data_IF_253285839452
#
_entry.id   IF_253285839452
#
_cell.length_a   1.000
_cell.length_b   1.000
_cell.length_c   1.000
_cell.angle_alpha   90.00
_cell.angle_beta   90.00
_cell.angle_gamma   90.00
#
_symmetry.space_group_name_H-M   'P 1'
#
loop_
_entity.id
_entity.type
_entity.pdbx_description
1 polymer ?
#
# COMPACT_ATOMS: atom_id res chain seq x y z
N UNK A 1 16.81 8.52 -24.56
CA UNK A 1 18.32 8.68 -24.55
C UNK A 1 18.65 8.75 -22.81
N UNK A 2 20.16 8.66 -22.53
CA UNK A 2 20.98 8.70 -21.58
C UNK A 2 21.63 9.66 -21.32
N UNK A 3 21.36 10.75 -20.24
CA UNK A 3 21.99 11.62 -19.62
C UNK A 3 22.97 11.15 -18.76
N UNK A 4 24.42 11.65 -18.47
CA UNK A 4 25.26 11.91 -17.46
C UNK A 4 25.76 12.99 -17.36
N UNK A 5 24.78 13.45 -16.44
CA UNK A 5 25.18 15.10 -16.16
C UNK A 5 26.22 15.55 -15.17
N UNK A 6 26.61 15.02 -14.77
CA UNK A 6 28.59 14.87 -14.00
C UNK A 6 29.20 15.04 -15.05
N UNK A 7 28.90 14.53 -16.05
CA UNK A 7 29.69 14.52 -17.11
C UNK A 7 29.58 15.03 -18.16
N UNK A 8 28.40 15.58 -18.29
CA UNK A 8 27.65 16.44 -19.05
C UNK A 8 27.81 15.78 -20.87
N UNK A 9 28.04 14.49 -20.76
CA UNK A 9 27.59 13.42 -21.69
C UNK A 9 26.22 13.08 -22.28
N UNK A 10 25.83 13.04 -23.43
CA UNK A 10 24.61 11.98 -23.98
C UNK A 10 25.02 10.80 -24.45
N UNK A 11 24.24 9.90 -24.38
CA UNK A 11 24.47 8.28 -25.20
C UNK A 11 22.56 7.70 -25.64
N UNK A 12 23.00 7.82 -26.86
CA UNK A 12 21.74 7.11 -27.21
C UNK A 12 21.82 5.08 -27.67
N UNK A 13 20.79 4.92 -26.74
CA UNK A 13 20.73 3.41 -26.98
C UNK A 13 19.81 3.48 -27.84
N UNK A 14 20.79 2.59 -28.89
CA UNK A 14 20.40 1.78 -30.35
C UNK A 14 19.49 0.48 -30.33
N UNK A 15 19.60 -0.37 -29.25
CA UNK A 15 18.99 -1.41 -29.33
C UNK A 15 18.05 -2.07 -28.12
N UNK A 16 17.29 -2.15 -27.82
CA UNK A 16 16.36 -2.74 -26.73
C UNK A 16 17.23 -3.60 -26.16
N UNK A 17 17.73 -3.84 -25.00
CA UNK A 17 18.38 -4.88 -24.14
C UNK A 17 17.36 -5.90 -23.96
N UNK A 18 18.26 -7.29 -24.67
CA UNK A 18 17.45 -8.52 -24.53
C UNK A 18 18.71 -9.32 -23.24
N UNK A 19 19.02 -8.70 -22.29
CA UNK A 19 20.18 -9.14 -21.51
C UNK A 19 20.35 -8.00 -20.65
N UNK A 20 21.14 -8.12 -19.51
CA UNK A 20 21.71 -7.19 -18.36
C UNK A 20 22.45 -6.33 -18.72
N UNK A 21 22.85 -6.23 -20.08
CA UNK A 21 23.75 -5.68 -20.79
C UNK A 21 22.72 -4.11 -22.04
N UNK A 22 23.34 -3.40 -22.06
CA UNK A 22 22.72 -2.30 -23.11
C UNK A 22 23.88 -1.96 -23.83
N UNK A 23 23.60 -1.81 -25.67
CA UNK A 23 24.25 -0.98 -26.45
C UNK A 23 23.91 0.53 -26.35
N UNK A 24 25.28 1.45 -26.41
CA UNK A 24 24.81 2.49 -26.28
C UNK A 24 25.61 3.48 -27.22
N UNK A 25 25.45 4.44 -27.92
CA UNK A 25 26.20 4.92 -28.75
C UNK A 25 26.35 6.56 -28.15
N UNK A 26 27.65 6.94 -27.44
CA UNK A 26 28.02 8.15 -27.38
C UNK A 26 28.40 8.89 -27.95
N UNK A 27 28.44 10.26 -27.25
CA UNK A 27 28.71 11.76 -27.63
C UNK A 27 27.35 12.50 -28.77
N UNK A 28 26.31 12.05 -28.61
CA UNK A 28 25.27 12.15 -28.71
C UNK A 28 24.62 13.81 -28.85
N UNK A 29 24.18 14.43 -30.10
CA UNK A 29 23.93 15.63 -29.44
C UNK A 29 25.20 16.72 -29.87
N UNK A 30 26.56 16.16 -30.05
CA UNK A 30 28.02 16.95 -30.42
C UNK A 30 28.26 16.95 -28.81
N UNK A 31 27.85 16.34 -27.80
CA UNK A 31 28.46 16.12 -26.36
C UNK A 31 29.70 15.57 -26.76
N UNK A 32 30.98 15.57 -25.55
CA UNK A 32 31.79 15.30 -25.95
C UNK A 32 32.00 13.55 -24.61
N UNK A 33 32.71 12.85 -25.72
CA UNK A 33 32.65 11.42 -25.10
C UNK A 33 33.50 10.97 -23.50
N UNK A 34 32.26 11.73 -23.05
CA UNK A 34 33.13 11.01 -21.33
C UNK A 34 33.25 9.61 -20.74
N UNK A 35 33.85 9.01 -20.70
CA UNK A 35 33.93 7.68 -19.90
C UNK A 35 33.31 7.72 -18.85
N UNK A 36 32.01 7.47 -18.70
CA UNK A 36 31.16 7.01 -17.30
C UNK A 36 32.01 6.52 -16.47
N UNK A 37 31.58 6.22 -15.21
CA UNK A 37 32.41 5.13 -13.77
C UNK A 37 31.40 4.36 -13.74
N UNK A 38 31.20 3.26 -12.67
CA UNK A 38 30.40 2.74 -11.86
C UNK A 38 29.86 3.55 -10.95
N UNK A 39 28.53 3.88 -10.97
CA UNK A 39 28.12 4.62 -10.19
C UNK A 39 27.51 5.69 -10.65
N UNK A 40 27.75 6.48 -11.43
CA UNK A 40 27.83 7.68 -11.88
C UNK A 40 25.59 7.50 -12.05
N UNK A 41 25.27 8.58 -11.82
CA UNK A 41 23.45 8.68 -12.08
C UNK A 41 23.62 8.74 -13.61
N UNK A 42 22.30 8.00 -14.12
CA UNK A 42 21.90 8.52 -15.11
C UNK A 42 20.95 8.83 -15.81
N UNK A 43 20.07 10.06 -15.91
CA UNK A 43 19.02 10.08 -16.35
C UNK A 43 18.54 9.88 -17.80
N UNK A 44 17.24 9.22 -17.73
CA UNK A 44 16.56 8.61 -18.65
C UNK A 44 15.79 10.45 -19.38
N UNK A 45 16.28 10.47 -20.66
CA UNK A 45 15.92 11.64 -21.32
C UNK A 45 14.73 11.05 -22.68
N UNK A 46 13.63 11.37 -22.85
CA UNK A 46 13.17 11.37 -23.92
C UNK A 46 13.70 10.77 -24.93
N UNK A 47 13.62 9.82 -25.92
CA UNK A 47 13.85 9.22 -27.19
C UNK A 47 14.19 10.52 -28.09
N UNK A 48 15.50 10.81 -28.82
CA UNK A 48 15.38 11.35 -30.05
C UNK A 48 15.19 10.47 -30.93
N UNK A 49 14.09 10.58 -31.55
CA UNK A 49 13.16 10.26 -32.46
C UNK A 49 13.41 11.13 -34.04
N UNK A 50 13.32 10.72 -35.55
CA UNK A 50 13.60 11.29 -36.44
C UNK A 50 12.48 11.79 -37.20
N UNK A 51 12.95 12.73 -37.72
CA UNK A 51 11.37 13.39 -37.86
C UNK A 51 10.83 11.89 -39.00
N UNK A 52 8.90 12.22 -38.82
CA UNK A 52 8.64 11.18 -39.70
C UNK A 52 8.77 9.76 -39.30
N UNK A 53 9.12 9.14 -37.89
CA UNK A 53 9.28 8.34 -37.57
C UNK A 53 8.34 7.34 -36.88
N UNK A 54 7.73 6.72 -36.98
CA UNK A 54 6.35 5.78 -36.69
C UNK A 54 7.25 5.06 -35.55
N UNK A 55 7.99 4.27 -35.50
CA UNK A 55 8.71 3.12 -34.62
C UNK A 55 8.73 3.87 -32.89
N UNK A 56 8.08 4.94 -32.69
CA UNK A 56 7.78 5.15 -31.50
C UNK A 56 6.39 4.45 -31.10
N UNK A 57 6.83 2.71 -30.88
CA UNK A 57 5.90 2.15 -30.25
C UNK A 57 6.72 2.23 -28.73
N UNK A 58 5.66 2.74 -27.38
CA UNK A 58 5.99 3.25 -26.29
C UNK A 58 6.01 1.86 -26.06
N UNK A 59 7.06 1.34 -25.28
CA UNK A 59 7.53 0.31 -24.73
C UNK A 59 6.41 0.23 -23.45
N UNK A 60 5.26 0.02 -23.88
CA UNK A 60 4.34 -0.62 -22.81
C UNK A 60 5.34 -2.07 -22.72
N UNK A 61 5.89 -2.15 -21.31
CA UNK A 61 6.35 -3.06 -20.18
C UNK A 61 4.83 -3.63 -19.69
N UNK A 62 3.91 -3.99 -21.00
CA UNK A 62 2.62 -4.59 -20.13
C UNK A 62 3.01 -5.89 -19.65
N UNK A 63 3.14 -5.89 -18.55
CA UNK A 63 3.15 -6.89 -17.52
C UNK A 63 1.52 -8.24 -18.05
N UNK A 64 1.95 -9.04 -18.73
CA UNK A 64 0.96 -9.76 -19.23
C UNK A 64 0.54 -10.83 -17.96
N UNK A 65 0.85 -10.56 -16.83
CA UNK A 65 0.38 -11.13 -15.92
C UNK A 65 -0.84 -10.67 -15.27
N UNK A 66 -1.83 -11.56 -15.19
CA UNK A 66 -2.81 -11.13 -14.82
C UNK A 66 -3.07 -10.29 -12.86
N UNK A 67 -3.56 -9.16 -13.61
CA UNK A 67 -2.90 -8.33 -12.32
C UNK A 67 -4.31 -8.19 -11.98
N UNK A 68 -5.72 -9.25 -11.52
CA UNK A 68 -6.77 -9.50 -11.16
C UNK A 68 -7.09 -10.33 -10.23
N UNK A 69 -7.57 -9.71 -8.87
CA UNK A 69 -8.04 -10.24 -7.93
C UNK A 69 -9.18 -10.87 -7.62
N UNK A 70 -8.88 -11.97 -7.80
CA UNK A 70 -10.39 -12.62 -7.94
C UNK A 70 -11.42 -12.52 -6.97
N UNK A 71 -12.80 -12.51 -7.67
CA UNK A 71 -13.84 -12.22 -6.47
C UNK A 71 -14.03 -13.35 -5.83
N UNK A 72 -13.74 -13.39 -4.27
CA UNK A 72 -14.58 -14.80 -3.96
C UNK A 72 -16.19 -14.29 -2.90
N UNK A 73 -16.79 -15.09 -3.59
CA UNK A 73 -18.24 -15.21 -2.39
C UNK A 73 -18.17 -15.24 -1.21
N UNK A 74 -18.48 -14.60 -0.50
CA UNK A 74 -18.81 -14.71 0.75
C UNK A 74 -20.23 -15.33 1.16
N UNK A 75 -20.24 -16.30 1.15
CA UNK A 75 -22.09 -16.54 1.96
C UNK A 75 -21.77 -16.88 3.52
N UNK A 76 -22.94 -16.37 4.20
CA UNK A 76 -22.95 -16.44 5.72
C UNK A 76 -24.32 -16.96 5.42
N UNK A 77 -25.06 -17.85 6.20
CA UNK A 77 -26.50 -18.71 6.56
C UNK A 77 -26.89 -17.82 7.54
N UNK A 78 -28.03 -17.31 7.20
CA UNK A 78 -28.91 -16.69 8.43
C UNK A 78 -29.78 -17.27 8.53
N UNK A 79 -30.11 -18.06 9.82
CA UNK A 79 -31.00 -19.24 10.23
C UNK A 79 -31.56 -18.11 11.63
N UNK A 80 -32.66 -17.24 10.98
CA UNK A 80 -33.26 -17.26 12.46
C UNK A 80 -35.26 -17.87 11.72
N UNK A 81 -35.54 -18.85 12.54
CA UNK A 81 -36.46 -19.49 12.18
C UNK A 81 -37.46 -18.72 13.26
N UNK A 82 -38.98 -19.44 12.83
CA UNK A 82 -40.25 -18.86 13.51
C UNK A 82 -40.48 -19.71 14.68
N UNK A 83 -40.01 -20.99 14.65
CA UNK A 83 -40.10 -21.72 15.63
C UNK A 83 -39.73 -21.37 17.07
N UNK A 84 -38.21 -20.70 17.19
CA UNK A 84 -37.88 -19.91 18.11
C UNK A 84 -38.77 -18.73 19.00
N UNK A 85 -39.41 -18.04 18.01
CA UNK A 85 -40.67 -17.15 18.48
C UNK A 85 -41.87 -17.71 19.26
N UNK A 86 -42.18 -18.67 18.85
CA UNK A 86 -43.10 -19.63 19.61
C UNK A 86 -42.66 -19.87 20.81
N UNK A 87 -41.31 -20.15 21.45
CA UNK A 87 -40.88 -20.23 22.76
C UNK A 87 -41.36 -19.25 23.40
N UNK A 88 -42.08 -19.37 24.21
CA UNK A 88 -42.72 -18.07 25.79
C UNK A 88 -41.05 -17.83 26.54
N UNK A 89 -40.23 -17.80 26.16
CA UNK A 89 -39.22 -17.11 26.60
C UNK A 89 -38.51 -15.72 25.93
N UNK A 90 -39.43 -14.88 25.77
CA UNK A 90 -39.25 -13.36 25.34
C UNK A 90 -38.11 -13.34 24.34
N UNK A 91 -38.21 -13.12 23.04
CA UNK A 91 -37.16 -12.22 22.15
C UNK A 91 -38.25 -11.54 21.57
N UNK A 92 -38.38 -9.88 22.08
CA UNK A 92 -39.05 -9.20 21.74
C UNK A 92 -38.34 -8.82 20.20
N UNK A 93 -39.43 -8.00 19.49
CA UNK A 93 -39.22 -7.90 18.09
C UNK A 93 -37.60 -6.63 17.87
N UNK A 94 -37.54 -6.16 19.00
CA UNK A 94 -36.31 -5.27 19.47
C UNK A 94 -35.02 -6.11 19.27
N UNK A 95 -35.08 -7.82 20.21
CA UNK A 95 -33.85 -8.71 20.30
C UNK A 95 -33.82 -9.16 18.99
N UNK A 96 -34.75 -9.42 18.01
CA UNK A 96 -34.73 -9.98 16.74
C UNK A 96 -33.90 -8.33 15.99
N UNK A 97 -34.46 -7.73 15.89
CA UNK A 97 -33.39 -6.64 15.20
C UNK A 97 -31.85 -6.69 15.48
N UNK A 98 -31.94 -6.46 16.62
CA UNK A 98 -30.19 -6.54 17.47
C UNK A 98 -29.95 -7.64 16.90
N UNK A 99 -30.03 -8.87 17.22
CA UNK A 99 -29.46 -10.29 16.26
C UNK A 99 -29.26 -10.07 14.73
N UNK A 100 -30.01 -9.53 14.29
CA UNK A 100 -29.65 -9.20 12.55
C UNK A 100 -28.84 -8.18 12.07
N UNK A 101 -28.60 -7.00 13.21
CA UNK A 101 -27.96 -5.94 13.14
C UNK A 101 -26.41 -6.74 13.75
N UNK A 102 -26.32 -7.55 14.44
CA UNK A 102 -25.46 -7.90 14.84
C UNK A 102 -24.43 -9.36 14.45
N UNK A 103 -25.27 -9.91 13.28
CA UNK A 103 -24.64 -10.64 12.03
C UNK A 103 -24.58 -9.97 11.19
N UNK A 104 -25.17 -8.54 10.61
CA UNK A 104 -24.51 -7.90 9.90
C UNK A 104 -23.12 -7.17 9.96
N UNK A 105 -23.27 -6.99 11.22
CA UNK A 105 -21.79 -6.18 11.65
C UNK A 105 -20.43 -7.66 11.36
N UNK A 106 -20.95 -8.78 11.73
CA UNK A 106 -19.94 -9.89 11.78
C UNK A 106 -19.81 -10.56 10.39
N UNK A 107 -20.71 -10.26 9.54
CA UNK A 107 -20.64 -10.07 8.11
C UNK A 107 -19.59 -9.36 7.37
N UNK A 108 -19.78 -7.75 7.79
CA UNK A 108 -18.78 -6.58 7.33
C UNK A 108 -17.46 -7.24 7.91
N UNK A 109 -16.99 -7.09 9.28
CA UNK A 109 -16.01 -7.46 9.75
C UNK A 109 -15.12 -8.35 8.76
N UNK A 110 -15.76 -9.77 8.75
CA UNK A 110 -15.22 -10.91 7.61
C UNK A 110 -14.59 -10.66 6.69
N UNK A 111 -15.79 -9.48 5.67
CA UNK A 111 -15.44 -9.39 4.44
C UNK A 111 -14.22 -8.44 4.36
N UNK A 112 -14.16 -7.51 5.65
CA UNK A 112 -12.89 -6.65 5.69
C UNK A 112 -11.58 -7.52 5.54
N UNK A 113 -11.73 -8.48 6.82
CA UNK A 113 -10.65 -9.76 6.88
C UNK A 113 -10.11 -9.96 5.69
N UNK A 114 -11.23 -10.62 4.81
CA UNK A 114 -10.88 -11.23 3.54
C UNK A 114 -9.71 -9.98 2.79
N UNK A 115 -10.54 -8.98 2.67
CA UNK A 115 -9.44 -7.62 1.75
C UNK A 115 -8.45 -7.36 2.62
N UNK A 116 -7.82 -7.35 3.84
CA UNK A 116 -6.88 -7.54 3.80
C UNK A 116 -5.96 -8.54 3.81
N UNK A 117 -6.12 -9.41 4.89
CA UNK A 117 -5.68 -10.97 4.90
C UNK A 117 -5.67 -12.21 3.96
N UNK A 118 -6.88 -11.52 2.77
CA UNK A 118 -6.83 -13.04 2.11
C UNK A 118 -5.46 -13.82 1.59
N UNK A 119 -5.88 -14.74 0.93
CA UNK A 119 -5.03 -15.94 0.27
C UNK A 119 -4.98 -16.08 -0.97
N UNK A 120 -4.41 -15.41 -2.09
CA UNK A 120 -4.76 -15.78 -3.35
C UNK A 120 -4.39 -16.83 -3.79
N UNK A 121 -5.41 -17.88 -4.00
CA UNK A 121 -5.54 -19.76 -4.41
C UNK A 121 -6.45 -20.07 -5.64
N UNK A 122 -5.91 -20.59 -6.32
CA UNK A 122 -7.35 -21.58 -7.32
C UNK A 122 -7.24 -22.71 -7.12
N UNK A 123 -7.98 -23.39 -6.41
CA UNK A 123 -8.21 -24.80 -6.31
C UNK A 123 -9.56 -25.32 -7.24
N UNK A 124 -9.15 -26.03 -7.64
CA UNK A 124 -10.21 -26.78 -8.63
C UNK A 124 -10.85 -28.09 -8.01
N UNK A 125 -12.43 -27.79 -7.52
CA UNK A 125 -12.86 -28.92 -6.67
C UNK A 125 -13.13 -30.35 -7.89
N UNK A 126 -13.40 -29.40 -9.14
CA UNK A 126 -13.99 -30.83 -10.23
C UNK A 126 -13.53 -30.02 -11.80
N UNK A 127 -13.72 -30.42 -12.52
CA UNK A 127 -13.51 -29.77 -13.83
C UNK A 127 -14.32 -28.79 -14.68
N UNK A 128 -15.08 -28.45 -13.81
CA UNK A 128 -16.14 -27.68 -13.72
C UNK A 128 -16.18 -26.65 -12.27
N UNK A 129 -15.85 -26.52 -11.32
CA UNK A 129 -16.03 -25.92 -10.41
C UNK A 129 -14.36 -25.71 -9.89
N UNK A 130 -14.10 -24.37 -10.37
CA UNK A 130 -13.26 -23.89 -9.44
C UNK A 130 -13.43 -22.64 -8.19
N UNK A 131 -12.98 -23.10 -7.46
CA UNK A 131 -13.00 -22.62 -6.08
C UNK A 131 -12.23 -21.51 -6.03
N UNK A 132 -12.43 -19.92 -5.74
CA UNK A 132 -11.07 -18.66 -6.37
C UNK A 132 -11.38 -17.99 -4.93
N UNK A 133 -10.22 -18.49 -4.48
CA UNK A 133 -9.86 -17.15 -3.07
C UNK A 133 -8.94 -15.55 -3.47
N UNK A 134 -9.83 -14.72 -2.90
CA UNK A 134 -9.54 -13.38 -3.24
C UNK A 134 -8.02 -13.20 -2.23
N UNK A 135 -6.90 -12.36 -3.07
CA UNK A 135 -5.35 -12.01 -2.18
C UNK A 135 -5.83 -11.31 -1.26
N UNK A 136 -6.56 -10.10 -1.17
CA UNK A 136 -6.23 -9.28 -0.80
C UNK A 136 -4.67 -8.10 -0.60
N UNK A 137 -5.25 -7.08 0.59
CA UNK A 137 -3.78 -6.19 0.35
C UNK A 137 -2.74 -7.52 0.44
N UNK A 138 -2.57 -8.43 1.63
CA UNK A 138 -1.31 -9.36 1.87
C UNK A 138 -0.71 -9.70 0.42
N UNK A 139 -1.15 -10.51 -0.36
CA UNK A 139 -1.02 -10.76 -1.99
C UNK A 139 -0.08 -9.96 -2.40
N UNK A 140 0.21 -8.43 -2.16
CA UNK A 140 0.17 -7.53 -2.87
C UNK A 140 2.00 -7.46 -2.42
N UNK A 141 1.82 -7.95 -1.01
CA UNK A 141 3.31 -7.82 0.31
C UNK A 141 3.83 -8.62 -0.22
N UNK A 142 3.40 -10.13 -0.26
CA UNK A 142 3.84 -11.29 -0.27
C UNK A 142 4.28 -11.73 -1.59
N UNK A 143 5.61 -11.14 -2.13
CA UNK A 143 6.57 -11.45 -3.05
C UNK A 143 7.20 -10.43 -3.52
N UNK A 144 8.00 -9.48 -3.39
CA UNK A 144 8.27 -8.01 -3.96
C UNK A 144 8.90 -6.99 -2.85
N UNK A 145 9.43 -5.81 -3.23
CA UNK A 145 10.05 -4.70 -2.54
C UNK A 145 8.85 -3.89 -1.72
N UNK A 146 7.83 -4.14 -1.94
CA UNK A 146 6.89 -3.39 -1.26
C UNK A 146 6.17 -3.38 -0.05
N UNK A 147 7.83 -3.54 0.68
CA UNK A 147 7.56 -3.70 2.73
C UNK A 147 8.74 -2.86 2.80
N UNK A 148 8.80 -2.75 3.75
CA UNK A 148 10.08 -1.96 4.26
C UNK A 148 9.90 -2.52 5.93
N UNK A 149 11.20 -3.78 5.95
CA UNK A 149 11.18 -3.67 7.35
C UNK A 149 12.12 -2.82 8.13
N UNK A 150 11.31 -2.82 9.58
CA UNK A 150 12.12 -1.26 10.42
C UNK A 150 12.96 -2.17 11.47
N UNK A 151 13.56 -3.18 11.45
CA UNK A 151 14.44 -4.18 12.28
C UNK A 151 13.88 -3.84 13.77
N UNK A 152 12.74 -4.12 13.90
CA UNK A 152 11.88 -4.36 15.04
C UNK A 152 11.68 -3.36 15.88
N UNK A 153 12.50 -1.94 15.10
CA UNK A 153 12.03 -0.57 15.73
C UNK A 153 11.54 0.63 15.00
N UNK A 154 10.48 1.26 14.72
CA UNK A 154 9.61 2.25 14.81
C UNK A 154 10.51 3.51 14.75
N UNK A 155 11.67 3.94 14.48
CA UNK A 155 11.97 5.15 14.63
C UNK A 155 11.16 6.42 13.76
N UNK A 156 11.56 7.71 14.25
CA UNK A 156 11.10 8.73 13.34
C UNK A 156 11.99 9.27 12.17
N UNK A 157 13.35 8.96 11.96
CA UNK A 157 14.22 8.86 10.91
C UNK A 157 13.91 7.54 9.62
N UNK A 158 13.71 6.31 10.60
CA UNK A 158 13.27 5.83 9.57
C UNK A 158 11.78 5.52 8.67
N UNK A 159 10.84 6.17 9.48
CA UNK A 159 9.63 6.76 9.03
C UNK A 159 9.68 7.79 7.97
N UNK A 160 10.89 8.49 8.35
CA UNK A 160 10.94 9.70 7.31
C UNK A 160 11.32 9.34 6.24
N UNK A 161 12.48 8.78 6.39
CA UNK A 161 13.36 7.94 5.17
C UNK A 161 12.31 6.88 4.24
N UNK A 162 11.46 6.50 4.75
CA UNK A 162 10.19 5.76 4.38
C UNK A 162 9.26 6.24 3.51
N UNK A 163 9.10 7.38 4.03
CA UNK A 163 8.31 8.88 2.93
C UNK A 163 9.14 8.97 1.93
N UNK A 164 9.95 9.34 2.02
CA UNK A 164 11.10 10.16 1.09
C UNK A 164 11.14 8.81 0.29
N UNK A 165 11.64 8.01 0.36
CA UNK A 165 11.49 6.79 -0.75
C UNK A 165 10.20 6.24 -1.96
N UNK A 166 9.31 6.73 -0.33
CA UNK A 166 7.98 6.47 -1.06
C UNK A 166 7.06 7.68 -1.98
N UNK A 167 8.16 9.07 -1.65
CA UNK A 167 7.49 10.40 -2.51
C UNK A 167 8.51 10.53 -3.77
N UNK A 168 9.28 10.01 -3.37
CA UNK A 168 10.65 10.27 -4.51
C UNK A 168 9.79 9.03 -6.01
N UNK A 169 9.69 7.87 -5.51
CA UNK A 169 8.81 6.80 -6.46
C UNK A 169 7.66 7.60 -7.03
N UNK A 170 6.69 8.55 -6.46
CA UNK A 170 5.68 8.73 -6.31
C UNK A 170 4.99 10.24 -6.48
N UNK A 171 6.14 11.24 -7.60
CA UNK A 171 6.24 12.59 -6.99
C UNK A 171 4.81 13.27 -7.44
N UNK A 172 3.81 12.76 -7.95
CA UNK A 172 2.64 13.24 -8.14
C UNK A 172 1.28 13.25 -7.46
N UNK A 173 1.88 12.13 -5.63
CA UNK A 173 0.67 12.22 -4.63
C UNK A 173 1.18 13.27 -3.51
N UNK A 174 -0.35 13.97 -3.63
CA UNK A 174 -0.36 14.76 -2.55
C UNK A 174 -1.16 14.79 -1.24
N UNK A 175 -1.87 13.67 -1.10
CA UNK A 175 -2.39 13.41 -0.39
C UNK A 175 -2.55 11.74 0.09
N UNK A 176 -1.86 11.27 0.89
CA UNK A 176 -1.94 9.58 0.99
C UNK A 176 -2.66 9.33 2.63
N UNK A 177 -3.64 7.90 2.17
CA UNK A 177 -4.39 7.27 3.23
C UNK A 177 -3.39 5.92 3.75
N UNK A 178 -2.78 6.55 4.99
CA UNK A 178 -1.69 5.54 5.63
C UNK A 178 -2.83 4.86 6.45
N UNK A 179 -3.08 3.38 6.60
CA UNK A 179 -4.00 2.58 7.31
C UNK A 179 -2.76 2.01 8.14
N UNK A 180 -2.99 2.26 9.61
CA UNK A 180 -1.93 2.03 10.55
C UNK A 180 -2.72 1.24 11.95
N UNK A 181 -1.52 0.21 12.38
CA UNK A 181 -2.25 -0.70 13.60
C UNK A 181 -2.13 0.28 14.93
N UNK A 182 -2.92 0.08 16.25
CA UNK A 182 -2.80 0.91 17.38
C UNK A 182 -1.46 1.09 17.94
N UNK A 183 -0.47 0.56 17.59
CA UNK A 183 0.83 0.18 18.14
C UNK A 183 2.11 0.99 17.54
N UNK A 184 1.72 1.17 16.18
CA UNK A 184 2.58 2.21 15.16
C UNK A 184 1.53 3.48 15.36
N UNK A 185 0.90 3.88 15.66
CA UNK A 185 -0.17 4.75 15.47
C UNK A 185 0.50 5.29 17.09
N UNK A 186 1.09 4.56 18.41
CA UNK A 186 0.90 5.38 19.57
C UNK A 186 2.39 5.37 19.58
N UNK A 187 3.46 4.94 18.95
CA UNK A 187 4.78 5.39 18.74
C UNK A 187 4.78 6.83 17.91
N UNK A 188 4.41 6.90 16.67
CA UNK A 188 4.04 8.24 16.03
C UNK A 188 3.53 9.68 16.98
N UNK A 189 2.49 9.15 17.96
CA UNK A 189 2.14 10.29 18.85
C UNK A 189 3.26 10.79 19.87
N UNK A 190 3.98 9.34 20.03
CA UNK A 190 5.11 9.52 20.89
C UNK A 190 5.68 10.76 20.56
N UNK A 191 6.63 10.57 19.60
CA UNK A 191 7.08 11.30 18.65
C UNK A 191 6.81 12.70 18.89
N UNK A 192 5.64 13.14 18.45
CA UNK A 192 4.74 14.18 18.45
C UNK A 192 4.68 14.87 19.66
N UNK A 193 4.54 13.92 21.02
CA UNK A 193 4.42 14.31 22.09
C UNK A 193 5.54 15.02 22.98
N UNK A 194 6.68 14.41 22.11
CA UNK A 194 8.42 15.21 22.55
C UNK A 194 8.61 16.58 22.57
N UNK A 195 7.80 16.69 21.16
CA UNK A 195 8.03 18.09 21.09
C UNK A 195 6.76 19.52 20.94
N UNK A 196 5.70 18.52 21.40
CA UNK A 196 4.40 19.51 21.73
C UNK A 196 4.30 19.91 22.72
N UNK A 197 4.46 21.47 23.37
CA UNK A 197 3.99 21.54 24.41
C UNK A 197 2.73 21.61 24.95
N UNK A 198 2.71 20.56 26.32
CA UNK A 198 1.17 20.65 26.79
C UNK A 198 0.68 21.56 27.68
N UNK A 199 -0.35 22.60 27.13
CA UNK A 199 -1.11 23.83 27.96
C UNK A 199 -2.43 23.13 28.83
N UNK A 200 -1.97 23.63 29.96
CA UNK A 200 -3.17 22.86 31.04
C UNK A 200 -4.24 23.91 30.60
N UNK A 201 -5.57 23.62 30.11
CA UNK A 201 -6.61 23.97 29.90
C UNK A 201 -7.05 24.16 31.37
N UNK A 202 -7.52 25.31 31.80
CA UNK A 202 -8.01 25.42 33.07
C UNK A 202 -9.34 24.96 33.48
N UNK A 203 -10.13 24.69 32.35
CA UNK A 203 -11.43 24.78 32.47
C UNK A 203 -12.10 23.49 31.93
N UNK A 204 -10.88 22.42 31.48
CA UNK A 204 -10.83 20.50 30.74
C UNK A 204 -9.93 19.73 31.61
N UNK A 205 -10.27 20.21 33.22
CA UNK A 205 -9.10 18.80 34.56
C UNK A 205 -9.39 17.35 34.13
N UNK A 206 -10.45 16.77 33.34
CA UNK A 206 -10.56 15.68 33.47
C UNK A 206 -9.93 15.14 32.07
N UNK A 207 -8.83 15.60 30.71
CA UNK A 207 -8.78 15.32 29.82
C UNK A 207 -7.23 15.43 29.32
N UNK A 208 -6.35 14.38 29.58
CA UNK A 208 -5.06 14.85 29.05
C UNK A 208 -4.69 13.73 27.60
N UNK A 209 -4.57 14.22 26.97
CA UNK A 209 -3.66 13.75 25.55
C UNK A 209 -3.27 14.23 24.20
N UNK A 210 -2.83 13.62 23.50
CA UNK A 210 -2.53 14.29 21.97
C UNK A 210 -3.40 13.16 21.42
N UNK A 211 -3.53 14.26 20.14
CA UNK A 211 -4.54 13.37 18.81
C UNK A 211 -3.95 14.06 17.54
N UNK A 212 -3.08 12.74 17.22
CA UNK A 212 -2.79 13.03 15.58
C UNK A 212 -3.13 12.04 14.48
N UNK A 213 -3.69 13.22 13.63
CA UNK A 213 -4.39 12.93 12.21
C UNK A 213 -3.79 12.40 11.19
N UNK A 214 -3.04 13.63 11.09
CA UNK A 214 -2.06 13.90 9.50
C UNK A 214 -0.83 14.27 10.01
N UNK A 215 -0.34 13.82 9.11
CA UNK A 215 1.44 13.58 9.66
C UNK A 215 2.07 14.62 7.97
N UNK A 216 2.39 15.73 8.02
CA UNK A 216 3.20 16.63 7.02
C UNK A 216 4.69 16.57 7.00
N UNK A 217 5.15 15.73 5.78
CA UNK A 217 6.21 15.43 5.01
C UNK A 217 6.51 16.31 4.17
N UNK A 218 7.33 17.47 3.93
CA UNK A 218 7.70 18.49 3.26
C UNK A 218 6.48 19.04 2.60
N UNK A 219 5.30 19.44 3.41
CA UNK A 219 4.30 19.86 2.45
C UNK A 219 3.57 18.73 1.66
N UNK A 220 3.71 17.53 1.95
CA UNK A 220 2.66 16.29 1.81
C UNK A 220 1.81 15.55 2.31
N UNK A 221 1.12 15.35 2.99
CA UNK A 221 -0.03 14.86 3.56
C UNK A 221 -0.31 13.47 3.94
N UNK A 222 0.35 13.00 4.72
CA UNK A 222 -0.08 10.92 5.54
C UNK A 222 -1.44 11.90 6.13
N UNK A 223 -2.15 11.03 5.65
CA UNK A 223 -3.87 10.97 6.70
C UNK A 223 -3.62 9.71 7.39
N UNK A 224 -3.55 9.78 8.84
CA UNK A 224 -3.22 8.22 9.61
C UNK A 224 -4.50 7.84 10.24
N UNK A 225 -5.32 6.67 9.30
CA UNK A 225 -6.40 6.13 9.93
C UNK A 225 -6.34 4.78 10.73
N UNK A 226 -6.90 4.52 11.56
CA UNK A 226 -6.69 3.47 12.68
C UNK A 226 -7.39 2.27 12.22
N UNK A 227 -6.48 1.32 11.54
CA UNK A 227 -7.67 0.10 11.30
C UNK A 227 -8.21 -0.84 12.68
N UNK A 228 -9.07 -1.35 13.22
CA UNK A 228 -8.80 -1.42 13.82
C UNK A 228 -8.82 -3.17 14.05
N UNK A 229 -8.80 -3.62 12.99
CA UNK A 229 -8.77 -5.43 12.72
C UNK A 229 -7.10 -5.68 12.76
N UNK A 230 -6.18 -4.70 12.99
CA UNK A 230 -4.93 -5.27 13.06
C UNK A 230 -4.58 -5.78 14.22
N UNK A 231 -5.19 -5.47 15.23
CA UNK A 231 -5.39 -5.89 16.94
C UNK A 231 -6.19 -7.00 17.15
N UNK A 232 -6.57 -7.37 16.44
CA UNK A 232 -7.46 -8.70 16.20
C UNK A 232 -7.12 -9.91 16.21
N UNK A 233 -5.99 -9.90 15.04
CA UNK A 233 -5.34 -11.28 14.42
C UNK A 233 -4.16 -11.18 15.28
N UNK A 234 -4.16 -12.70 16.24
CA UNK A 234 -2.81 -13.27 17.07
C UNK A 234 -1.52 -13.39 15.81
N UNK A 235 -2.09 -13.62 15.35
CA UNK A 235 -0.87 -14.16 14.52
C UNK A 235 0.24 -13.22 13.76
N UNK A 236 -0.77 -11.60 13.59
CA UNK A 236 0.02 -10.46 12.86
C UNK A 236 0.74 -9.67 13.50
N UNK A 237 1.53 -10.23 14.56
CA UNK A 237 2.09 -9.55 15.73
C UNK A 237 3.52 -8.62 14.99
N UNK A 238 3.56 -8.81 13.12
CA UNK A 238 4.37 -7.95 12.82
C UNK A 238 4.38 -6.80 11.26
N UNK A 239 2.34 -5.99 12.11
CA UNK A 239 2.15 -5.57 11.26
C UNK A 239 1.81 -4.49 12.22
N UNK A 240 2.31 -4.13 12.84
CA UNK A 240 1.70 -3.72 14.47
C UNK A 240 2.78 -2.43 15.00
#
# INVERSE_FOLDING_TARGET
LLSNPLRGDIARVTTTPTSSAITVVRDYGGTTGAIWQPGDVLFLLPPAIAEDDDAYTASASALNSNVYNLVQLVRMNMNITRLTDEMQLNINEKTRMMLQSQKYREFRVRKELNKWFGGRSTQTANTYDTIRTSGGVKSYLTGGTNYKDFDGSLTESSWDDYLNDYFTENYDTSNIMCFIGPKAKGKILNWGKARGRVELDKDNSNKYGFKIDTYDYDGQLVSLVRCPLFNQVPTVSGWG
#
